data_IF_428209323213
#
_entry.id   IF_428209323213
#
_cell.length_a   1.000
_cell.length_b   1.000
_cell.length_c   1.000
_cell.angle_alpha   90.00
_cell.angle_beta   90.00
_cell.angle_gamma   90.00
#
_symmetry.space_group_name_H-M   'P 1'
#
loop_
_entity.id
_entity.type
_entity.pdbx_description
1 polymer ?
#
# COMPACT_ATOMS: atom_id res chain seq x y z
N UNK A 1 -11.37 5.41 -6.20
CA UNK A 1 -10.29 6.16 -5.64
C UNK A 1 -9.66 7.00 -4.92
N UNK A 2 -8.61 7.20 -4.11
CA UNK A 2 -8.75 8.04 -2.79
C UNK A 2 -7.61 8.20 -2.90
N UNK A 3 -7.13 9.57 -3.04
CA UNK A 3 -5.55 10.14 -3.49
C UNK A 3 -4.87 9.69 -4.78
N UNK A 4 -5.40 9.02 -5.35
CA UNK A 4 -5.19 8.32 -6.60
C UNK A 4 -4.52 7.12 -6.54
N UNK A 5 -5.27 6.59 -5.00
CA UNK A 5 -4.75 5.46 -5.07
C UNK A 5 -6.25 4.43 -5.36
N UNK A 6 -5.91 3.29 -5.78
CA UNK A 6 -7.35 1.78 -6.15
C UNK A 6 -6.90 1.16 -5.06
N UNK A 7 -7.18 0.08 -5.01
CA UNK A 7 -7.57 -1.11 -4.36
C UNK A 7 -6.83 -2.45 -5.08
N UNK A 8 -5.69 -2.98 -5.09
CA UNK A 8 -5.35 -4.10 -5.55
C UNK A 8 -4.04 -2.69 -6.05
N UNK A 9 -3.58 -1.97 -5.76
CA UNK A 9 -2.75 -1.34 -6.70
C UNK A 9 -1.61 -1.40 -5.56
N UNK A 10 -0.46 -1.48 -6.46
CA UNK A 10 1.05 -1.60 -6.00
C UNK A 10 1.27 -0.03 -5.17
N UNK A 11 1.92 0.28 -3.76
CA UNK A 11 1.62 1.36 -3.78
C UNK A 11 3.22 1.19 -3.34
N UNK A 12 4.21 2.53 -3.33
CA UNK A 12 5.27 2.76 -2.40
C UNK A 12 5.13 3.74 -1.59
N UNK A 13 5.87 3.22 -0.06
CA UNK A 13 5.29 4.40 1.15
C UNK A 13 6.66 5.45 1.12
N UNK A 14 6.02 6.27 1.46
CA UNK A 14 6.86 7.22 1.28
C UNK A 14 6.39 8.66 2.59
N UNK A 15 7.00 9.63 2.95
CA UNK A 15 7.10 10.48 3.60
C UNK A 15 6.53 10.31 5.01
N UNK A 16 6.72 8.98 5.58
CA UNK A 16 6.14 8.48 7.06
C UNK A 16 7.02 9.21 8.02
N UNK A 17 6.91 9.84 9.13
CA UNK A 17 7.23 10.55 10.42
C UNK A 17 7.61 9.38 11.49
N UNK A 18 6.36 8.47 11.51
CA UNK A 18 6.59 7.22 12.56
C UNK A 18 6.64 6.35 12.42
N UNK A 19 7.23 6.13 11.34
CA UNK A 19 8.02 4.64 10.86
C UNK A 19 8.84 4.84 9.61
N UNK A 20 9.93 5.90 9.95
CA UNK A 20 10.82 6.27 8.24
C UNK A 20 11.46 4.95 8.23
N UNK A 21 12.02 4.09 8.50
CA UNK A 21 12.57 2.48 8.17
C UNK A 21 11.45 2.27 7.23
N UNK A 22 10.55 2.50 7.02
CA UNK A 22 9.35 1.76 5.85
C UNK A 22 9.26 2.86 4.54
N UNK A 23 9.86 4.05 5.03
CA UNK A 23 9.86 5.07 3.63
C UNK A 23 10.83 4.23 2.67
N UNK A 24 10.10 3.82 1.20
CA UNK A 24 10.96 3.70 0.03
C UNK A 24 10.32 1.93 0.10
N UNK A 25 9.88 1.37 0.95
CA UNK A 25 9.19 -0.08 0.83
C UNK A 25 8.25 0.07 -0.42
N UNK A 26 7.94 -1.49 -0.75
CA UNK A 26 6.56 -1.29 -1.33
C UNK A 26 5.25 -2.21 -0.91
N UNK A 27 4.56 -2.20 -1.12
CA UNK A 27 3.10 -2.77 -0.64
C UNK A 27 1.72 -2.77 -1.72
N UNK A 28 1.21 -3.43 -1.38
CA UNK A 28 -0.17 -3.49 -1.97
C UNK A 28 -1.39 -2.89 -1.00
N UNK A 29 -1.84 -2.15 -2.01
CA UNK A 29 -3.13 -0.91 -1.38
C UNK A 29 -4.89 -1.97 -0.78
N UNK A 30 -4.79 -2.32 -0.15
CA UNK A 30 -5.64 -3.35 -0.03
C UNK A 30 -7.27 -2.83 -0.20
N UNK A 31 -7.48 -2.04 0.31
CA UNK A 31 -9.00 -1.45 0.95
C UNK A 31 -8.72 0.34 1.78
N UNK A 32 -9.54 1.26 1.15
CA UNK A 32 -9.24 2.21 2.21
C UNK A 32 -10.61 2.42 2.87
N UNK A 33 -10.26 2.76 4.06
CA UNK A 33 -11.33 2.89 5.59
C UNK A 33 -11.49 4.53 5.45
N UNK A 34 -12.94 4.48 5.35
CA UNK A 34 -13.71 5.97 5.23
C UNK A 34 -13.30 6.64 6.30
N UNK A 35 -13.86 6.22 7.88
CA UNK A 35 -13.87 6.22 9.01
C UNK A 35 -12.37 6.74 9.56
N UNK A 36 -11.05 6.35 9.13
CA UNK A 36 -10.10 6.68 9.63
C UNK A 36 -9.49 7.64 8.81
N UNK A 37 -9.64 7.84 7.22
CA UNK A 37 -9.27 8.35 5.94
C UNK A 37 -7.98 7.34 5.81
N UNK A 38 -7.64 6.54 5.99
CA UNK A 38 -6.50 5.33 5.81
C UNK A 38 -6.79 4.01 5.08
N UNK A 39 -5.49 3.84 3.88
CA UNK A 39 -5.61 2.93 3.44
C UNK A 39 -4.89 2.17 4.40
N UNK A 40 -5.24 0.54 3.77
CA UNK A 40 -4.97 -0.75 4.76
C UNK A 40 -3.74 -0.83 3.38
N UNK A 41 -2.15 -1.00 3.80
CA UNK A 41 -1.44 -1.33 2.86
C UNK A 41 -1.02 -2.57 3.42
N UNK A 42 -0.67 -4.08 2.65
CA UNK A 42 -0.20 -4.73 2.91
C UNK A 42 1.35 -5.02 2.52
N UNK A 43 2.82 -4.86 3.36
CA UNK A 43 3.80 -4.78 2.75
C UNK A 43 4.04 -6.28 2.54
N UNK A 44 5.40 -6.89 2.14
CA UNK A 44 6.00 -8.30 1.53
C UNK A 44 5.99 -8.71 2.76
N UNK A 45 6.25 -8.45 3.78
CA UNK A 45 7.12 -9.03 5.08
C UNK A 45 4.85 -9.83 5.67
N UNK A 46 4.46 -9.55 4.76
CA UNK A 46 2.63 -9.97 5.39
C UNK A 46 2.06 -8.82 6.20
N UNK A 47 2.83 -8.07 7.02
CA UNK A 47 2.43 -7.46 7.63
C UNK A 47 1.60 -5.89 6.73
N UNK A 48 0.07 -6.20 8.15
CA UNK A 48 -1.06 -4.63 7.26
C UNK A 48 -0.90 -3.40 7.99
N UNK A 49 -0.87 -2.48 7.35
CA UNK A 49 -0.37 -0.71 8.40
C UNK A 49 -1.27 0.53 7.72
N UNK A 50 -1.95 1.08 8.41
CA UNK A 50 -2.83 1.83 8.15
C UNK A 50 -2.16 3.04 7.63
N UNK A 51 -1.91 3.44 6.59
CA UNK A 51 -1.78 4.64 6.02
C UNK A 51 -1.87 5.87 5.20
N UNK A 52 -1.92 7.03 5.26
CA UNK A 52 -2.68 8.21 4.93
C UNK A 52 -2.37 8.11 3.38
N UNK A 53 -3.44 8.52 2.59
CA UNK A 53 -2.81 8.78 1.22
C UNK A 53 -1.77 9.44 0.76
N UNK A 54 -1.29 10.68 1.50
CA UNK A 54 -0.13 11.31 1.32
C UNK A 54 0.89 10.78 1.46
N UNK A 55 1.20 9.28 2.20
CA UNK A 55 2.29 8.54 2.34
C UNK A 55 2.04 7.41 1.48
N UNK A 56 1.32 7.87 0.45
CA UNK A 56 1.58 6.29 -0.65
C UNK A 56 1.84 7.04 -1.96
N UNK A 57 2.56 6.55 -2.56
CA UNK A 57 2.78 6.88 -3.86
C UNK A 57 2.35 5.97 -4.98
N UNK A 58 1.58 6.09 -5.99
CA UNK A 58 0.80 4.85 -7.07
C UNK A 58 1.52 4.30 -7.71
N UNK A 59 2.28 3.24 -7.75
CA UNK A 59 2.98 2.95 -8.78
C UNK A 59 2.47 2.59 -10.38
N UNK A 60 2.28 3.16 -11.11
CA UNK A 60 1.97 2.69 -12.49
C UNK A 60 2.12 1.30 -12.66
N UNK A 61 1.45 0.60 -12.98
CA UNK A 61 1.58 -0.50 -13.63
C UNK A 61 0.31 -0.75 -14.55
N UNK A 62 0.20 -0.89 -15.46
CA UNK A 62 -1.21 -0.56 -16.65
C UNK A 62 -1.43 -1.82 -16.63
N UNK A 63 -1.02 -2.88 -16.03
CA UNK A 63 -1.65 -4.07 -15.23
C UNK A 63 -1.24 -4.49 -14.32
N UNK A 64 -1.92 -4.34 -13.11
CA UNK A 64 -1.84 -4.75 -11.86
C UNK A 64 -1.26 -6.56 -11.62
N UNK A 65 0.37 -6.99 -12.18
CA UNK A 65 0.48 -8.09 -12.04
C UNK A 65 0.09 -8.17 -9.89
N UNK A 66 -0.46 -9.17 -9.87
CA UNK A 66 -0.79 -9.61 -8.25
C UNK A 66 0.56 -10.38 -8.49
N UNK A 67 1.25 -9.90 -7.24
CA UNK A 67 2.13 -10.59 -6.22
C UNK A 67 1.18 -11.58 -6.21
N UNK A 68 0.67 -12.40 -6.84
CA UNK A 68 0.38 -13.94 -6.04
C UNK A 68 1.67 -14.77 -6.05
N UNK A 69 2.22 -14.28 -5.14
CA UNK A 69 2.92 -15.52 -3.98
C UNK A 69 2.52 -15.32 -2.96
N UNK A 70 1.12 -15.89 -2.53
CA UNK A 70 0.89 -16.81 -1.53
C UNK A 70 1.11 -18.27 -1.72
N UNK A 71 1.98 -18.61 -1.16
CA UNK A 71 2.61 -19.77 -0.66
C UNK A 71 1.84 -20.84 -0.71
N UNK A 72 2.21 -22.29 -1.51
CA UNK A 72 1.85 -23.14 -1.53
C UNK A 72 1.77 -23.75 0.01
N UNK A 73 0.86 -24.08 0.21
CA UNK A 73 0.85 -24.75 1.65
C UNK A 73 1.80 -25.98 1.73
#
# INVERSE_FOLDING_TARGET
AEGGIHGGQTVRLRDLKAAPELNGEVGIALRFNTDSGRWLVRLRNGEGKQLRPQNLEGMEGDTGRVFAVWGDA
#
